data_IF_213645703596
#
_entry.id   IF_213645703596
#
_cell.length_a   1.000
_cell.length_b   1.000
_cell.length_c   1.000
_cell.angle_alpha   90.00
_cell.angle_beta   90.00
_cell.angle_gamma   90.00
#
_symmetry.space_group_name_H-M   'P 1'
#
loop_
_entity.id
_entity.type
_entity.pdbx_description
1 polymer ?
#
# COMPACT_ATOMS: atom_id res chain seq x y z
N UNK A 1 -29.23 19.59 18.81
CA UNK A 1 -28.79 18.66 18.58
C UNK A 1 -27.53 18.95 17.34
N UNK A 2 -27.01 18.48 17.30
CA UNK A 2 -25.42 18.36 16.41
C UNK A 2 -26.38 18.69 14.74
N UNK A 3 -27.45 17.88 14.54
CA UNK A 3 -27.62 17.75 13.40
C UNK A 3 -28.44 19.42 12.89
N UNK A 4 -29.19 20.11 14.12
CA UNK A 4 -29.25 21.43 13.95
C UNK A 4 -28.56 22.45 13.82
N UNK A 5 -27.25 22.69 14.57
CA UNK A 5 -26.24 23.11 14.49
C UNK A 5 -25.85 23.06 13.43
N UNK A 6 -25.59 22.12 12.83
CA UNK A 6 -24.66 22.41 11.49
C UNK A 6 -25.76 22.88 10.32
N UNK A 7 -26.88 22.42 10.25
CA UNK A 7 -27.90 23.31 9.26
C UNK A 7 -27.90 24.39 9.29
N UNK A 8 -28.24 25.40 10.84
CA UNK A 8 -28.01 26.51 11.29
C UNK A 8 -26.75 27.23 10.05
N UNK A 9 -25.52 26.49 10.58
CA UNK A 9 -24.39 27.09 10.11
C UNK A 9 -24.46 27.14 8.27
N UNK A 10 -24.78 25.91 7.72
CA UNK A 10 -25.08 25.70 6.21
C UNK A 10 -26.17 27.17 5.82
N UNK A 11 -27.11 27.38 6.49
CA UNK A 11 -28.04 27.97 5.70
C UNK A 11 -27.31 29.59 5.91
N UNK A 12 -27.05 30.07 7.52
CA UNK A 12 -26.44 31.35 7.40
C UNK A 12 -25.06 31.72 6.95
N UNK A 13 -24.57 30.47 6.28
CA UNK A 13 -22.98 30.84 5.30
C UNK A 13 -23.63 30.84 3.83
N UNK A 14 -24.55 30.63 3.68
CA UNK A 14 -25.55 30.65 2.28
C UNK A 14 -26.16 31.62 1.97
N UNK A 15 -26.97 32.10 3.33
CA UNK A 15 -27.13 33.66 3.58
C UNK A 15 -26.21 34.46 3.72
N UNK A 16 -25.29 34.52 4.08
CA UNK A 16 -24.50 35.67 4.09
C UNK A 16 -23.51 36.05 3.02
N UNK A 17 -23.31 34.71 1.75
CA UNK A 17 -22.73 34.70 0.67
C UNK A 17 -23.52 35.41 -0.52
N UNK A 18 -24.96 35.23 -0.20
CA UNK A 18 -26.07 35.82 -1.54
C UNK A 18 -26.11 37.30 -0.95
N UNK A 19 -25.98 37.79 0.65
CA UNK A 19 -26.03 38.89 1.13
C UNK A 19 -24.88 40.00 -0.24
N UNK A 20 -23.88 39.48 0.44
CA UNK A 20 -22.45 40.00 -0.25
C UNK A 20 -22.48 39.92 -1.47
N UNK A 21 -23.10 38.70 -2.43
CA UNK A 21 -23.31 38.78 -3.52
C UNK A 21 -24.00 40.02 -4.21
N UNK A 22 -25.49 40.40 -3.45
CA UNK A 22 -26.03 41.34 -3.50
C UNK A 22 -25.57 42.78 -3.70
N UNK A 23 -24.72 42.74 -2.48
CA UNK A 23 -23.85 44.36 -2.40
C UNK A 23 -23.38 44.09 -3.85
N UNK A 24 -22.82 43.53 -4.40
CA UNK A 24 -21.78 43.27 -5.63
C UNK A 24 -22.48 43.72 -6.84
N UNK A 25 -23.63 43.10 -7.23
CA UNK A 25 -25.24 43.56 -8.02
C UNK A 25 -25.28 44.71 -7.82
N UNK A 26 -25.10 45.04 -6.42
CA UNK A 26 -25.50 46.57 -6.46
C UNK A 26 -24.79 47.49 -7.04
N UNK A 27 -23.69 47.42 -6.78
CA UNK A 27 -21.99 48.02 -7.00
C UNK A 27 -21.91 47.89 -8.54
N UNK A 28 -22.68 47.34 -9.88
CA UNK A 28 -22.34 47.32 -10.39
C UNK A 28 -21.39 46.79 -10.91
N UNK A 29 -20.40 45.77 -10.01
CA UNK A 29 -19.39 44.77 -10.08
C UNK A 29 -19.82 43.64 -10.66
N UNK A 30 -21.18 43.05 -10.10
CA UNK A 30 -21.51 41.89 -11.06
C UNK A 30 -22.75 41.68 -11.47
N UNK A 31 -23.00 41.18 -12.38
CA UNK A 31 -24.37 41.02 -12.86
C UNK A 31 -24.56 39.46 -12.07
N UNK A 32 -26.16 39.82 -10.99
CA UNK A 32 -27.18 38.38 -10.87
C UNK A 32 -27.01 37.33 -10.97
N UNK A 33 -26.96 36.87 -12.61
CA UNK A 33 -26.30 35.34 -13.24
C UNK A 33 -24.45 35.29 -12.62
N UNK A 34 -23.87 35.93 -12.69
CA UNK A 34 -22.36 35.66 -12.38
C UNK A 34 -21.94 35.05 -11.13
N UNK A 35 -23.04 35.84 -9.73
CA UNK A 35 -22.91 36.07 -8.63
C UNK A 35 -23.27 34.37 -8.32
N UNK A 36 -24.43 33.74 -8.92
CA UNK A 36 -25.32 32.79 -9.30
C UNK A 36 -24.33 31.55 -9.64
N UNK A 37 -24.07 31.76 -10.47
CA UNK A 37 -22.99 30.81 -11.10
C UNK A 37 -21.76 30.99 -10.25
N UNK A 38 -21.57 31.70 -9.77
CA UNK A 38 -20.04 32.19 -8.65
C UNK A 38 -20.44 30.59 -7.44
N UNK A 39 -21.63 31.16 -6.60
CA UNK A 39 -22.01 30.50 -5.59
C UNK A 39 -22.21 29.05 -5.87
N UNK A 40 -22.66 28.24 -7.10
CA UNK A 40 -22.97 27.00 -7.57
C UNK A 40 -21.63 26.52 -7.75
N UNK A 41 -20.79 27.12 -8.64
CA UNK A 41 -19.26 26.11 -8.74
C UNK A 41 -18.62 26.24 -7.80
N UNK A 42 -18.60 27.18 -6.69
CA UNK A 42 -18.16 26.81 -5.55
C UNK A 42 -18.95 25.71 -4.08
N UNK A 43 -20.06 25.76 -4.31
CA UNK A 43 -20.69 24.22 -3.65
C UNK A 43 -20.75 23.00 -4.26
N UNK A 44 -20.51 22.67 -5.46
CA UNK A 44 -20.60 21.93 -6.16
C UNK A 44 -18.94 21.57 -5.83
N UNK A 45 -18.20 22.21 -6.51
CA UNK A 45 -16.22 22.26 -6.08
C UNK A 45 -16.28 21.81 -4.48
N UNK A 46 -16.76 22.39 -3.74
CA UNK A 46 -16.54 21.87 -2.46
C UNK A 46 -17.32 20.51 -1.86
N UNK A 47 -18.44 20.26 -2.82
CA UNK A 47 -18.78 18.73 -2.62
C UNK A 47 -18.31 17.42 -3.26
N UNK A 48 -17.90 17.77 -4.40
CA UNK A 48 -16.65 16.95 -4.97
C UNK A 48 -15.62 17.02 -4.08
N UNK A 49 -14.89 17.59 -3.39
CA UNK A 49 -13.83 17.97 -2.94
C UNK A 49 -14.23 16.87 -1.58
N UNK A 50 -15.24 16.95 -1.17
CA UNK A 50 -15.41 16.05 0.38
C UNK A 50 -15.75 14.76 0.11
N UNK A 51 -16.34 14.35 -1.67
CA UNK A 51 -16.25 13.04 -2.22
C UNK A 51 -15.05 12.48 -2.74
N UNK A 52 -13.99 13.20 -3.04
CA UNK A 52 -12.75 12.67 -2.75
C UNK A 52 -11.84 12.20 -1.99
N UNK A 53 -12.14 12.71 -0.56
CA UNK A 53 -11.75 12.57 0.50
C UNK A 53 -11.24 10.66 0.97
N UNK A 54 -12.31 10.02 0.59
CA UNK A 54 -11.79 8.46 1.05
C UNK A 54 -11.14 7.82 -0.19
N UNK A 55 -10.68 8.81 -1.34
CA UNK A 55 -9.82 8.46 -2.39
C UNK A 55 -8.27 8.62 -1.54
N UNK A 56 -8.20 9.03 -0.80
CA UNK A 56 -6.90 9.46 0.03
C UNK A 56 -6.70 8.21 0.99
N UNK A 57 -7.64 8.07 1.61
CA UNK A 57 -7.84 7.00 2.54
C UNK A 57 -7.27 5.46 1.94
N UNK A 58 -7.76 5.60 0.70
CA UNK A 58 -7.83 4.16 -0.03
C UNK A 58 -6.70 4.06 -0.46
N UNK A 59 -5.91 4.91 -0.74
CA UNK A 59 -4.41 4.90 -1.20
C UNK A 59 -3.39 4.24 -0.24
N UNK A 60 -3.81 5.08 0.79
CA UNK A 60 -2.90 5.12 1.94
C UNK A 60 -2.75 3.61 2.77
N UNK A 61 -4.31 2.91 2.75
CA UNK A 61 -4.61 1.63 2.84
C UNK A 61 -3.67 0.80 2.09
N UNK A 62 -3.31 1.07 1.11
CA UNK A 62 -2.35 0.00 -0.01
C UNK A 62 -0.84 -0.21 -0.03
N UNK A 63 -0.34 0.85 0.86
CA UNK A 63 0.89 1.29 0.99
C UNK A 63 1.60 0.04 1.86
N UNK A 64 1.03 -0.46 3.32
CA UNK A 64 1.59 -1.65 3.65
C UNK A 64 1.79 -2.68 2.91
N UNK A 65 0.76 -3.13 1.87
CA UNK A 65 0.55 -3.78 0.76
C UNK A 65 1.70 -4.12 -0.18
N UNK A 66 1.63 -3.01 -1.10
CA UNK A 66 3.12 -2.50 -1.50
C UNK A 66 4.55 -2.13 -1.02
N UNK A 67 4.53 -2.23 0.37
CA UNK A 67 5.86 -2.54 1.10
C UNK A 67 6.23 -3.75 1.41
N UNK A 68 5.41 -4.72 1.63
CA UNK A 68 5.22 -6.04 1.44
C UNK A 68 5.78 -6.43 0.34
N UNK A 69 5.35 -6.14 -0.51
CA UNK A 69 5.42 -6.87 -2.09
C UNK A 69 7.28 -6.07 -2.43
N UNK A 70 7.12 -5.18 -2.41
CA UNK A 70 8.89 -4.80 -2.53
C UNK A 70 9.40 -4.96 -1.35
N UNK A 71 9.76 -5.67 -0.45
CA UNK A 71 10.67 -6.25 0.61
C UNK A 71 10.76 -7.74 -0.05
N UNK A 72 9.91 -8.44 -0.45
CA UNK A 72 9.66 -9.51 -1.30
C UNK A 72 10.64 -9.80 -2.56
N UNK A 73 10.49 -8.24 -3.26
CA UNK A 73 11.08 -8.43 -4.31
C UNK A 73 12.58 -8.55 -4.11
N UNK A 74 13.30 -7.34 -3.07
CA UNK A 74 14.51 -6.85 -3.04
C UNK A 74 14.89 -8.40 -2.17
N UNK A 75 14.07 -9.50 -1.66
CA UNK A 75 14.92 -10.20 -0.95
C UNK A 75 15.81 -11.28 -1.37
N UNK A 76 17.23 -10.86 -0.80
CA UNK A 76 18.35 -11.95 -1.37
C UNK A 76 18.27 -13.01 -1.02
N UNK A 77 17.83 -14.23 -1.64
CA UNK A 77 17.89 -15.71 -1.12
C UNK A 77 19.13 -16.00 -0.47
N UNK A 78 19.47 -16.83 0.82
CA UNK A 78 20.61 -17.57 1.50
C UNK A 78 20.84 -18.45 0.36
N UNK A 79 20.30 -19.04 -0.68
CA UNK A 79 21.13 -20.16 -1.36
C UNK A 79 20.57 -19.74 -3.11
N UNK A 80 21.24 -19.04 -3.16
CA UNK A 80 21.42 -18.66 -4.78
C UNK A 80 21.64 -19.86 -5.49
N UNK A 81 20.62 -19.89 -6.65
CA UNK A 81 20.28 -20.53 -7.93
C UNK A 81 20.57 -20.31 -9.17
N UNK A 82 21.04 -18.47 -8.85
CA UNK A 82 21.53 -18.13 -10.61
C UNK A 82 23.24 -17.95 -10.55
N UNK A 83 23.79 -18.31 -9.10
CA UNK A 83 24.98 -17.95 -9.07
C UNK A 83 25.68 -19.44 -9.89
N UNK A 84 26.74 -18.89 -10.84
CA UNK A 84 27.12 -20.07 -11.58
C UNK A 84 27.95 -21.13 -10.98
N UNK A 85 27.54 -22.61 -10.95
CA UNK A 85 27.59 -23.55 -10.85
C UNK A 85 28.49 -24.61 -11.44
N UNK A 86 28.79 -25.46 -10.77
CA UNK A 86 30.05 -26.39 -11.50
C UNK A 86 29.28 -27.35 -11.98
N UNK A 87 29.07 -26.98 -13.37
CA UNK A 87 28.39 -28.69 -14.00
C UNK A 87 29.60 -29.70 -13.95
N UNK A 88 29.42 -30.71 -13.73
CA UNK A 88 30.25 -31.76 -14.04
C UNK A 88 30.05 -32.73 -15.31
N UNK A 89 30.77 -33.07 -16.21
CA UNK A 89 30.17 -33.45 -17.21
C UNK A 89 30.26 -35.10 -17.36
N UNK A 90 30.75 -35.43 -16.00
CA UNK A 90 29.91 -37.39 -15.78
C UNK A 90 30.10 -37.01 -14.54
N UNK A 91 28.65 -37.60 -14.14
CA UNK A 91 28.47 -37.80 -12.65
C UNK A 91 28.94 -39.33 -12.71
N UNK A 92 29.34 -40.27 -11.49
CA UNK A 92 29.55 -41.61 -11.25
C UNK A 92 28.35 -41.67 -10.22
N UNK A 93 28.06 -40.71 -9.77
CA UNK A 93 26.79 -41.21 -8.75
C UNK A 93 27.05 -41.99 -7.34
N UNK A 94 28.20 -42.33 -6.75
CA UNK A 94 28.79 -41.81 -5.32
C UNK A 94 28.56 -40.90 -4.99
N UNK A 95 27.74 -41.25 -3.38
CA UNK A 95 27.39 -40.22 -2.76
C UNK A 95 28.19 -40.51 -1.08
N UNK A 96 28.40 -39.59 -0.41
CA UNK A 96 29.23 -39.62 0.66
C UNK A 96 29.02 -38.46 1.65
N UNK A 97 28.09 -38.71 2.53
CA UNK A 97 28.39 -37.45 3.51
C UNK A 97 28.77 -37.87 5.02
N UNK A 98 29.39 -36.93 5.69
CA UNK A 98 30.56 -36.94 7.18
C UNK A 98 30.65 -35.64 7.55
N UNK A 99 29.99 -36.70 8.88
CA UNK A 99 29.76 -35.38 9.94
C UNK A 99 28.59 -34.50 9.71
N UNK A 100 27.47 -34.90 9.27
CA UNK A 100 26.44 -34.15 9.44
C UNK A 100 26.04 -33.55 10.34
N UNK A 101 25.41 -32.62 10.50
CA UNK A 101 24.63 -31.65 11.69
C UNK A 101 23.63 -30.74 11.22
N UNK A 102 22.62 -31.56 11.50
CA UNK A 102 21.34 -30.65 10.54
C UNK A 102 20.14 -30.52 11.63
N UNK A 103 19.84 -28.91 11.54
CA UNK A 103 18.16 -28.60 11.91
C UNK A 103 17.69 -27.70 11.43
N UNK A 104 16.27 -27.81 11.47
CA UNK A 104 15.50 -26.88 10.36
C UNK A 104 15.57 -25.44 10.95
N UNK A 105 15.26 -24.61 9.43
CA UNK A 105 15.54 -23.33 10.67
C UNK A 105 14.28 -22.97 11.58
N UNK A 106 12.90 -23.82 10.82
CA UNK A 106 12.10 -23.68 11.92
C UNK A 106 11.99 -23.94 13.36
N UNK A 107 12.67 -25.12 13.51
CA UNK A 107 12.81 -25.54 14.42
C UNK A 107 14.50 -25.77 15.16
N UNK A 108 15.33 -24.87 15.74
CA UNK A 108 16.38 -24.81 15.34
C UNK A 108 17.16 -25.68 16.93
N UNK A 109 15.92 -25.86 17.82
CA UNK A 109 16.42 -26.70 18.90
C UNK A 109 16.47 -27.82 18.47
N UNK A 110 15.95 -28.33 17.81
CA UNK A 110 16.17 -29.87 17.76
C UNK A 110 16.44 -30.16 16.07
N UNK A 111 18.07 -31.06 17.06
CA UNK A 111 18.80 -31.60 15.71
C UNK A 111 18.44 -32.98 15.56
N UNK A 112 18.08 -32.97 14.11
CA UNK A 112 17.71 -34.14 13.27
C UNK A 112 18.66 -34.65 13.00
N UNK A 113 19.63 -34.67 12.56
CA UNK A 113 20.94 -35.17 12.33
C UNK A 113 21.90 -34.64 12.80
N UNK A 114 22.82 -35.79 13.75
CA UNK A 114 23.66 -35.93 14.51
C UNK A 114 25.01 -36.32 14.52
N UNK A 115 25.98 -35.75 14.30
CA UNK A 115 26.86 -36.58 13.65
C UNK A 115 26.85 -37.69 12.55
N UNK A 116 25.83 -37.57 11.57
CA UNK A 116 25.45 -38.26 10.28
C UNK A 116 26.76 -38.72 9.21
N UNK A 117 27.12 -39.90 9.18
CA UNK A 117 28.03 -40.72 8.11
C UNK A 117 27.31 -41.13 7.38
N UNK A 118 27.11 -41.22 6.20
CA UNK A 118 26.47 -41.91 4.85
C UNK A 118 27.23 -42.39 3.85
N UNK A 119 27.43 -43.51 3.11
CA UNK A 119 28.52 -43.62 2.32
C UNK A 119 27.32 -44.82 1.33
N UNK A 120 27.08 -43.87 0.20
CA UNK A 120 26.54 -45.10 -1.41
C UNK A 120 27.42 -45.08 -1.97
N UNK A 121 27.49 -46.00 -2.96
CA UNK A 121 28.68 -46.23 -4.03
C UNK A 121 27.45 -46.15 -5.07
N UNK A 122 28.32 -46.01 -6.33
CA UNK A 122 27.60 -45.74 -7.90
C UNK A 122 26.53 -47.29 -8.10
N UNK A 123 25.19 -47.18 -8.52
CA UNK A 123 24.62 -48.63 -8.55
C UNK A 123 24.35 -49.57 -7.76
N UNK A 124 23.76 -48.78 -6.52
CA UNK A 124 23.40 -49.45 -5.29
C UNK A 124 21.72 -49.70 -5.42
#
# INVERSE_FOLDING_TARGET
>A
SIWGGFFFLMFATYGAVLWIGGIWVADGTMTGGEVITAFFSAMIGGIILGQLAPIGTSMIAGLPAAARLYALIDRVPDVDIEAPGQELQAVEGSITMRGVHFAYPSRPQIEVLRNFDLEITAGQ
#
